data_IF_605482542341
#
_entry.id   IF_605482542341
#
_cell.length_a   1.000
_cell.length_b   1.000
_cell.length_c   1.000
_cell.angle_alpha   90.00
_cell.angle_beta   90.00
_cell.angle_gamma   90.00
#
_symmetry.space_group_name_H-M   'P 1'
#
loop_
_entity.id
_entity.type
_entity.pdbx_description
1 polymer ?
#
# COMPACT_ATOMS: atom_id res chain seq x y z
N UNK A 1 -19.77 -0.02 42.13
CA UNK A 1 -18.22 0.32 42.17
C UNK A 1 -17.32 -0.70 40.81
N UNK A 2 -18.46 -1.91 39.86
CA UNK A 2 -18.20 -2.36 39.21
C UNK A 2 -18.15 -1.72 37.66
N UNK A 3 -19.28 -0.79 37.45
CA UNK A 3 -19.25 -0.12 36.73
C UNK A 3 -18.12 0.62 36.29
N UNK A 4 -17.54 1.22 37.48
CA UNK A 4 -16.00 2.00 36.89
C UNK A 4 -14.63 1.41 36.46
N UNK A 5 -14.90 0.10 36.95
CA UNK A 5 -13.71 -0.48 36.47
C UNK A 5 -13.69 -1.10 35.06
N UNK A 6 -14.57 -0.87 34.31
CA UNK A 6 -14.96 -1.09 32.73
C UNK A 6 -15.23 -0.26 32.23
N UNK A 7 -15.10 1.17 32.45
CA UNK A 7 -15.06 2.56 31.89
C UNK A 7 -13.73 3.00 31.50
N UNK A 8 -12.78 2.42 31.94
CA UNK A 8 -11.56 2.82 31.13
C UNK A 8 -11.83 1.68 30.09
N UNK A 9 -11.44 0.09 30.05
CA UNK A 9 -11.00 -0.56 28.95
C UNK A 9 -12.24 0.15 27.65
N UNK A 10 -13.93 0.38 27.99
CA UNK A 10 -14.42 0.93 26.99
C UNK A 10 -13.82 1.96 26.59
N UNK A 11 -13.45 2.98 27.39
CA UNK A 11 -12.70 4.01 26.65
C UNK A 11 -11.06 3.89 25.91
N UNK A 12 -10.93 3.25 25.97
CA UNK A 12 -9.60 2.70 25.15
C UNK A 12 -9.92 2.35 24.14
N UNK A 13 -11.31 1.29 24.18
CA UNK A 13 -11.48 0.92 22.70
C UNK A 13 -11.87 1.92 22.19
N UNK A 14 -13.02 2.84 22.60
CA UNK A 14 -13.24 4.11 21.72
C UNK A 14 -12.27 4.56 20.98
N UNK A 15 -10.98 5.01 21.50
CA UNK A 15 -10.12 5.92 21.18
C UNK A 15 -9.26 4.92 20.15
N UNK A 16 -8.82 3.62 20.46
CA UNK A 16 -8.13 2.79 19.29
C UNK A 16 -9.37 2.49 18.48
N UNK A 17 -10.22 2.35 18.21
CA UNK A 17 -11.62 2.53 17.18
C UNK A 17 -11.06 3.53 16.18
N UNK A 18 -11.01 5.26 16.70
CA UNK A 18 -11.22 6.38 16.24
C UNK A 18 -9.70 6.35 15.71
N UNK A 19 -8.56 5.61 16.15
CA UNK A 19 -7.51 5.47 15.61
C UNK A 19 -7.02 4.64 13.97
N UNK A 20 -8.04 3.44 14.36
CA UNK A 20 -8.75 2.85 13.21
C UNK A 20 -8.84 3.38 11.93
N UNK A 21 -9.69 4.08 12.18
CA UNK A 21 -10.88 4.85 10.95
C UNK A 21 -9.79 6.04 10.41
N UNK A 22 -9.43 6.79 11.34
CA UNK A 22 -8.25 7.87 10.87
C UNK A 22 -7.58 6.59 9.93
N UNK A 23 -6.45 5.88 10.76
CA UNK A 23 -5.29 4.89 9.58
C UNK A 23 -6.37 4.29 8.29
N UNK A 24 -7.44 4.42 8.21
CA UNK A 24 -8.10 3.70 6.98
C UNK A 24 -8.15 5.08 5.70
N UNK A 25 -8.69 6.02 6.32
CA UNK A 25 -8.99 7.64 5.55
C UNK A 25 -7.55 7.40 5.04
N UNK A 26 -6.39 7.28 5.97
CA UNK A 26 -4.95 7.59 5.18
C UNK A 26 -4.90 6.44 4.00
N UNK A 27 -4.88 5.28 4.57
CA UNK A 27 -5.20 4.51 3.04
C UNK A 27 -5.66 4.66 2.44
N UNK A 28 -6.79 5.53 1.68
CA UNK A 28 -7.42 5.91 0.92
C UNK A 28 -6.55 6.67 0.26
N UNK A 29 -6.22 8.08 0.73
CA UNK A 29 -5.43 9.05 0.77
C UNK A 29 -4.13 8.93 0.04
N UNK A 30 -3.43 7.77 0.31
CA UNK A 30 -2.67 7.28 -0.34
C UNK A 30 -2.42 6.31 -1.92
N UNK A 31 -3.68 6.16 -1.84
CA UNK A 31 -3.95 5.44 -2.85
C UNK A 31 -4.62 6.54 -3.73
N UNK A 32 -5.29 7.36 -3.43
CA UNK A 32 -5.68 8.92 -4.44
C UNK A 32 -4.71 9.43 -4.62
N UNK A 33 -3.47 10.13 -4.01
CA UNK A 33 -2.36 10.53 -4.25
C UNK A 33 -1.42 9.28 -4.96
N UNK A 34 -1.33 7.78 -5.22
CA UNK A 34 -0.52 7.22 -6.03
C UNK A 34 -1.61 7.50 -7.63
N UNK A 35 -2.99 7.18 -7.71
CA UNK A 35 -3.18 7.58 -8.92
C UNK A 35 -3.24 8.72 -9.86
N UNK A 36 -3.67 9.73 -8.67
CA UNK A 36 -3.24 11.30 -9.06
C UNK A 36 -1.98 11.47 -9.99
N UNK A 37 -0.66 11.08 -8.90
CA UNK A 37 0.54 10.98 -9.34
C UNK A 37 1.30 10.53 -10.43
N UNK A 38 0.52 8.83 -10.67
CA UNK A 38 0.84 7.96 -11.72
C UNK A 38 0.32 8.86 -13.34
N UNK A 39 -1.04 9.13 -12.60
CA UNK A 39 -1.89 10.28 -14.33
C UNK A 39 -1.15 11.10 -14.42
N UNK A 40 -0.27 12.17 -13.54
CA UNK A 40 -0.03 13.38 -13.86
C UNK A 40 1.27 13.13 -14.31
N UNK A 41 2.35 12.03 -13.84
CA UNK A 41 3.36 11.79 -14.56
C UNK A 41 2.82 11.31 -16.14
N UNK A 42 2.09 10.52 -16.00
CA UNK A 42 1.93 9.69 -17.91
C UNK A 42 1.63 10.73 -18.74
N UNK A 43 0.15 11.81 -18.20
CA UNK A 43 0.32 12.71 -18.95
C UNK A 43 1.31 13.44 -19.15
N UNK A 44 1.99 14.30 -18.10
CA UNK A 44 3.00 15.03 -18.77
C UNK A 44 4.39 13.92 -19.41
N UNK A 45 4.72 12.78 -19.47
CA UNK A 45 5.14 12.00 -20.36
C UNK A 45 4.49 12.23 -21.92
N UNK A 46 3.75 12.20 -22.11
CA UNK A 46 3.06 12.10 -23.18
C UNK A 46 2.92 13.06 -23.74
N UNK A 47 2.82 14.10 -23.00
CA UNK A 47 2.67 15.67 -23.80
C UNK A 47 4.10 16.19 -24.65
N UNK A 48 3.55 16.95 -25.65
CA UNK A 48 5.00 17.30 -26.60
C UNK A 48 5.67 18.93 -25.93
N UNK A 49 6.77 19.63 -26.00
CA UNK A 49 7.63 18.18 -25.80
C UNK A 49 8.06 17.70 -24.31
N UNK A 50 8.17 16.63 -23.92
CA UNK A 50 8.47 16.24 -22.33
C UNK A 50 9.52 15.45 -22.43
N UNK A 51 10.31 15.10 -21.55
CA UNK A 51 11.33 13.63 -21.70
C UNK A 51 10.85 12.64 -21.06
N UNK A 52 10.86 11.97 -21.69
CA UNK A 52 10.34 10.35 -21.53
C UNK A 52 10.99 9.93 -19.95
N UNK A 53 11.90 10.33 -19.60
CA UNK A 53 13.04 10.01 -18.38
C UNK A 53 11.80 10.47 -16.99
N UNK A 54 10.75 11.43 -17.00
CA UNK A 54 9.90 11.64 -16.33
C UNK A 54 9.05 10.36 -15.80
N UNK A 55 9.17 9.12 -16.65
CA UNK A 55 8.52 7.69 -16.25
C UNK A 55 9.32 7.13 -15.20
N UNK A 56 10.31 7.23 -15.10
CA UNK A 56 11.52 6.72 -14.32
C UNK A 56 11.08 7.23 -13.04
N UNK A 57 10.30 7.89 -12.80
CA UNK A 57 9.83 8.58 -11.45
C UNK A 57 8.62 7.64 -10.88
N UNK A 58 8.04 7.35 -11.38
CA UNK A 58 6.32 6.61 -11.49
C UNK A 58 7.25 5.11 -10.36
N UNK A 59 7.59 4.57 -10.76
CA UNK A 59 9.01 2.96 -9.54
C UNK A 59 8.85 3.56 -8.42
N UNK A 60 9.40 4.49 -8.44
CA UNK A 60 10.02 5.05 -7.26
C UNK A 60 8.97 5.61 -6.32
N UNK A 61 8.16 6.51 -6.47
CA UNK A 61 7.11 6.98 -5.81
C UNK A 61 6.32 6.07 -5.90
N UNK A 62 5.84 4.82 -6.43
CA UNK A 62 5.06 3.49 -6.28
C UNK A 62 5.63 3.15 -4.79
N UNK A 63 7.01 2.67 -4.82
CA UNK A 63 7.20 1.86 -3.81
C UNK A 63 7.35 2.75 -2.46
N UNK A 64 7.82 4.10 -2.44
CA UNK A 64 7.50 4.57 -1.11
C UNK A 64 5.88 4.70 -0.91
N UNK A 65 5.06 5.37 -1.33
CA UNK A 65 3.59 4.98 -1.60
C UNK A 65 3.17 3.58 -0.87
N UNK A 66 3.72 2.39 -1.64
CA UNK A 66 3.44 1.27 -1.19
C UNK A 66 3.61 1.02 0.38
N UNK A 67 5.00 1.26 0.52
CA UNK A 67 5.63 1.03 2.05
C UNK A 67 4.69 1.64 2.97
N UNK A 68 4.32 2.83 2.76
CA UNK A 68 3.73 3.59 3.53
C UNK A 68 2.19 2.89 3.76
N UNK A 69 1.92 2.31 2.68
CA UNK A 69 0.19 1.64 3.02
C UNK A 69 0.33 0.51 3.25
N UNK A 70 0.77 -0.56 3.05
CA UNK A 70 1.47 -1.72 4.28
C UNK A 70 1.65 -1.24 5.73
N UNK A 71 2.43 -0.07 6.23
CA UNK A 71 2.71 0.34 7.25
C UNK A 71 1.29 0.90 8.02
N UNK A 72 0.70 1.74 7.42
CA UNK A 72 -0.63 1.35 7.95
C UNK A 72 -1.41 0.38 8.26
N UNK A 73 -1.55 -0.53 7.22
CA UNK A 73 -2.23 -1.76 7.11
C UNK A 73 -1.57 -2.70 8.44
N UNK A 74 -0.43 -2.61 8.33
CA UNK A 74 -0.02 -3.52 9.62
C UNK A 74 -0.39 -2.90 10.77
N UNK A 75 -0.20 -1.51 11.19
CA UNK A 75 -0.60 -0.96 12.39
C UNK A 75 -2.22 -1.17 13.07
N UNK A 76 -3.04 -1.43 11.91
CA UNK A 76 -4.74 -1.86 11.90
C UNK A 76 -4.48 -2.62 12.72
N UNK A 77 -3.82 -4.35 11.77
CA UNK A 77 -3.82 -5.59 12.60
C UNK A 77 -3.48 -5.19 14.40
N UNK A 78 -1.96 -4.67 14.54
CA UNK A 78 -1.61 -4.47 15.78
C UNK A 78 -2.93 -4.44 16.78
N UNK A 79 -2.93 -2.93 16.28
CA UNK A 79 -4.07 -2.94 17.35
C UNK A 79 -5.53 -3.19 17.29
N UNK A 80 -5.92 -3.96 15.97
CA UNK A 80 -7.32 -4.76 15.98
C UNK A 80 -6.87 -6.36 16.87
N UNK A 81 -5.22 -6.66 17.04
CA UNK A 81 -5.10 -7.63 17.76
C UNK A 81 -5.12 -7.36 19.24
N UNK A 82 -4.65 -6.12 19.77
CA UNK A 82 -4.36 -6.15 21.00
C UNK A 82 -6.18 -5.85 21.73
N UNK A 83 -7.21 -5.21 21.06
CA UNK A 83 -8.23 -5.07 21.20
C UNK A 83 -8.74 -6.65 21.55
N UNK A 84 -8.47 -7.46 20.90
CA UNK A 84 -8.72 -8.69 20.63
C UNK A 84 -8.31 -9.88 21.57
N UNK A 85 -7.03 -9.46 21.99
CA UNK A 85 -6.33 -10.51 22.92
C UNK A 85 -6.05 -9.69 23.99
N UNK A 86 -6.38 -8.52 24.49
CA UNK A 86 -5.46 -7.34 25.99
C UNK A 86 -6.99 -7.28 26.64
N UNK A 87 -7.74 -6.03 25.43
CA UNK A 87 -9.39 -5.40 25.98
C UNK A 87 -10.26 -6.21 26.32
N UNK A 88 -10.50 -7.04 25.06
CA UNK A 88 -11.86 -7.62 24.93
C UNK A 88 -11.84 -8.56 26.18
N UNK A 89 -10.75 -9.37 27.34
CA UNK A 89 -11.47 -10.38 28.13
C UNK A 89 -11.71 -9.40 29.37
N UNK A 90 -11.06 -8.11 29.68
CA UNK A 90 -11.60 -7.06 30.89
C UNK A 90 -12.98 -6.87 30.95
N UNK A 91 -13.85 -6.86 29.51
CA UNK A 91 -15.17 -6.35 29.47
C UNK A 91 -16.32 -7.61 29.75
N UNK A 92 -16.79 -7.63 31.09
CA UNK A 92 -18.13 -8.69 30.70
C UNK A 92 -18.88 -8.74 29.16
N UNK A 93 -18.88 -9.98 28.29
CA UNK A 93 -19.20 -10.03 27.28
C UNK A 93 -18.85 -9.76 26.00
N UNK A 94 -17.16 -9.22 26.31
CA UNK A 94 -16.22 -8.50 25.43
C UNK A 94 -16.62 -7.27 24.77
N UNK A 95 -15.98 -7.22 23.51
CA UNK A 95 -16.59 -6.28 22.38
C UNK A 95 -17.50 -7.18 21.47
N UNK A 96 -18.52 -6.64 21.14
CA UNK A 96 -19.24 -7.54 20.15
C UNK A 96 -19.10 -7.21 18.49
N UNK A 97 -18.56 -5.87 18.59
CA UNK A 97 -17.69 -5.63 17.02
C UNK A 97 -16.34 -5.99 16.72
N UNK A 98 -15.27 -6.96 17.22
CA UNK A 98 -14.28 -7.82 16.89
C UNK A 98 -15.03 -8.89 16.18
N UNK A 99 -16.34 -9.38 17.00
CA UNK A 99 -16.94 -10.55 16.68
C UNK A 99 -17.79 -10.11 15.60
N UNK A 100 -18.43 -9.57 15.83
CA UNK A 100 -19.73 -9.36 14.56
C UNK A 100 -18.66 -9.15 13.38
N UNK A 101 -17.52 -8.09 12.65
CA UNK A 101 -16.50 -8.17 12.05
C UNK A 101 -16.11 -9.26 11.34
N UNK A 102 -15.76 -9.99 12.52
CA UNK A 102 -15.58 -11.55 12.24
C UNK A 102 -16.48 -12.21 11.12
N UNK A 103 -17.39 -12.30 11.76
CA UNK A 103 -18.61 -12.66 10.78
C UNK A 103 -19.28 -12.70 9.66
N UNK A 104 -19.07 -10.94 9.73
CA UNK A 104 -20.12 -10.19 8.78
C UNK A 104 -18.51 -10.19 7.67
N UNK A 105 -17.26 -10.81 8.16
CA UNK A 105 -16.05 -10.26 7.22
C UNK A 105 -16.59 -10.77 5.65
N UNK A 106 -16.23 -9.64 4.68
CA UNK A 106 -16.68 -10.50 3.23
C UNK A 106 -15.38 -10.91 2.64
N UNK A 107 -15.75 -12.20 1.92
CA UNK A 107 -14.44 -13.05 1.86
C UNK A 107 -13.66 -12.11 0.72
N UNK A 108 -12.63 -11.61 0.88
CA UNK A 108 -11.77 -11.19 0.38
C UNK A 108 -11.53 -11.54 -0.88
N UNK A 109 -12.30 -11.78 -1.91
CA UNK A 109 -11.91 -12.25 -3.53
C UNK A 109 -10.52 -11.50 -3.92
N UNK A 110 -9.45 -12.10 -4.52
CA UNK A 110 -8.68 -11.78 -4.96
C UNK A 110 -8.90 -10.55 -5.95
N UNK A 111 -9.62 -10.63 -6.83
CA UNK A 111 -10.08 -9.05 -7.74
C UNK A 111 -10.76 -8.34 -6.96
N UNK A 112 -11.17 -8.33 -5.42
CA UNK A 112 -11.96 -7.02 -4.81
C UNK A 112 -11.33 -6.19 -4.45
N UNK A 113 -9.91 -6.98 -3.30
CA UNK A 113 -9.11 -6.12 -2.66
C UNK A 113 -7.26 -6.38 -3.42
N UNK A 114 -7.02 -7.26 -3.67
CA UNK A 114 -5.94 -7.63 -4.49
C UNK A 114 -5.27 -7.27 -5.42
N UNK A 115 -6.23 -7.33 -6.55
CA UNK A 115 -5.91 -6.92 -7.86
C UNK A 115 -5.29 -5.14 -7.76
N UNK A 116 -6.62 -4.46 -7.32
CA UNK A 116 -6.44 -3.35 -7.66
C UNK A 116 -5.10 -2.88 -7.00
N UNK A 117 -4.78 -3.35 -6.00
CA UNK A 117 -3.23 -2.79 -5.40
C UNK A 117 -2.22 -3.41 -6.05
N UNK A 118 -2.31 -4.15 -6.83
CA UNK A 118 -1.41 -4.74 -7.72
C UNK A 118 -1.17 -4.23 -8.75
N UNK A 119 -2.43 -3.39 -9.70
CA UNK A 119 -2.14 -2.58 -10.92
C UNK A 119 -1.75 -1.19 -10.10
N UNK A 120 -2.60 -0.88 -9.42
CA UNK A 120 -2.13 0.40 -8.98
C UNK A 120 -0.25 0.75 -8.05
N UNK A 121 0.47 0.20 -7.74
CA UNK A 121 1.59 0.02 -7.06
C UNK A 121 2.58 -0.60 -8.15
N UNK A 122 2.90 -2.11 -7.75
CA UNK A 122 3.32 -2.99 -8.84
C UNK A 122 3.52 -2.08 -10.35
N UNK A 123 2.18 -2.27 -11.04
CA UNK A 123 1.88 -2.20 -12.15
C UNK A 123 2.08 -0.96 -12.82
N UNK A 124 1.90 -0.14 -12.36
CA UNK A 124 2.23 1.12 -12.58
C UNK A 124 3.44 1.70 -12.92
N UNK A 125 4.55 1.21 -11.87
CA UNK A 125 5.93 1.22 -12.18
C UNK A 125 6.16 0.24 -13.11
N UNK A 126 6.06 -1.08 -13.12
CA UNK A 126 5.93 -1.85 -14.28
C UNK A 126 5.99 -1.36 -15.93
N UNK A 127 4.76 -0.80 -16.06
CA UNK A 127 4.50 -0.32 -16.84
C UNK A 127 5.58 0.83 -17.34
N UNK A 128 5.61 1.99 -16.50
CA UNK A 128 6.49 3.02 -16.01
C UNK A 128 7.96 2.33 -17.26
N UNK A 129 8.71 1.18 -16.67
CA UNK A 129 9.72 0.72 -17.04
C UNK A 129 9.73 0.18 -18.19
N UNK A 130 8.53 -0.54 -18.95
CA UNK A 130 8.55 -1.56 -19.91
C UNK A 130 8.30 -0.23 -21.10
N UNK A 131 8.03 0.74 -21.01
CA UNK A 131 7.40 2.11 -21.23
C UNK A 131 9.44 3.11 -21.69
N UNK A 132 9.78 2.64 -21.17
CA UNK A 132 11.26 3.61 -20.87
C UNK A 132 12.62 2.70 -21.28
N UNK A 133 12.08 1.28 -21.31
CA UNK A 133 12.77 0.07 -21.49
C UNK A 133 13.32 0.70 -22.97
N UNK A 134 12.93 0.82 -24.21
CA UNK A 134 13.12 1.36 -25.42
C UNK A 134 13.99 2.43 -25.68
N UNK A 135 13.94 3.08 -24.59
CA UNK A 135 14.78 4.58 -24.50
C UNK A 135 16.00 4.25 -24.00
N UNK A 136 16.52 3.40 -22.89
CA UNK A 136 17.47 3.05 -22.01
C UNK A 136 18.22 2.29 -22.94
N UNK A 137 17.79 0.90 -23.47
CA UNK A 137 17.79 0.16 -24.50
C UNK A 137 18.31 0.15 -26.11
N UNK A 138 17.23 1.38 -26.43
CA UNK A 138 17.90 1.71 -27.55
C UNK A 138 19.42 2.34 -28.52
N UNK A 139 19.42 2.15 -29.53
CA UNK A 139 20.16 2.37 -30.38
C UNK A 139 20.69 4.05 -30.78
N UNK A 140 20.12 4.77 -29.90
CA UNK A 140 20.48 6.39 -30.12
C UNK A 140 21.13 6.02 -30.01
N UNK A 141 21.79 7.67 -30.65
CA UNK A 141 23.46 8.93 -30.58
C UNK A 141 23.24 9.28 -28.79
N UNK A 142 22.66 8.71 -27.71
CA UNK A 142 23.57 9.00 -26.53
C UNK A 142 24.28 8.58 -25.67
N UNK A 143 25.12 10.00 -25.34
CA UNK A 143 26.23 9.59 -24.59
C UNK A 143 26.67 8.25 -23.81
N UNK A 144 27.87 7.92 -24.15
CA UNK A 144 28.11 6.28 -22.82
C UNK A 144 27.66 6.74 -21.60
N UNK A 145 27.82 7.76 -21.10
CA UNK A 145 27.65 8.32 -19.59
C UNK A 145 26.13 8.66 -18.95
N UNK A 146 25.89 8.97 -20.14
CA UNK A 146 24.15 9.70 -19.85
C UNK A 146 23.47 8.11 -20.15
N UNK A 147 23.48 7.24 -21.07
CA UNK A 147 23.13 5.78 -21.17
C UNK A 147 23.34 5.01 -19.77
N UNK A 148 24.77 5.24 -19.27
CA UNK A 148 25.01 4.76 -17.99
C UNK A 148 24.06 4.84 -16.97
N UNK A 149 23.64 6.17 -16.64
CA UNK A 149 23.06 6.74 -15.55
C UNK A 149 21.24 6.17 -15.84
N UNK A 150 20.88 6.38 -16.78
CA UNK A 150 19.69 6.02 -17.61
C UNK A 150 19.66 4.27 -16.44
N UNK A 151 20.51 3.64 -17.33
CA UNK A 151 20.42 2.26 -16.93
C UNK A 151 20.72 1.88 -15.50
N UNK A 152 21.13 2.81 -14.65
CA UNK A 152 21.21 2.71 -13.05
C UNK A 152 20.19 2.64 -12.63
N UNK A 153 19.52 4.08 -13.25
CA UNK A 153 18.07 4.54 -12.40
C UNK A 153 17.09 3.40 -12.80
N UNK A 154 17.05 2.52 -14.01
CA UNK A 154 16.43 1.77 -14.80
C UNK A 154 15.82 0.51 -13.66
N UNK A 155 17.51 0.29 -13.26
CA UNK A 155 17.53 -1.12 -12.39
C UNK A 155 17.23 -0.32 -10.91
N UNK A 156 17.33 0.52 -10.49
CA UNK A 156 16.85 1.00 -9.43
C UNK A 156 15.36 1.35 -9.32
N UNK A 157 14.88 1.31 -10.12
CA UNK A 157 13.12 1.68 -10.58
C UNK A 157 12.64 -0.07 -10.85
N UNK A 158 13.67 -0.93 -11.61
CA UNK A 158 13.26 -2.52 -11.10
C UNK A 158 12.94 -3.22 -9.80
N UNK A 159 14.42 -2.75 -9.34
CA UNK A 159 13.79 -3.19 -7.78
C UNK A 159 12.78 -2.50 -6.65
N UNK A 160 12.82 -1.58 -6.77
CA UNK A 160 11.48 -0.51 -6.44
C UNK A 160 10.35 -1.28 -6.50
N UNK A 161 10.47 -1.86 -7.85
CA UNK A 161 8.37 -2.44 -8.40
C UNK A 161 8.73 -3.98 -7.78
N UNK A 162 9.88 -4.78 -8.00
CA UNK A 162 9.90 -6.10 -7.41
C UNK A 162 9.85 -6.32 -5.93
N UNK A 163 10.69 -5.00 -5.36
CA UNK A 163 9.89 -5.24 -4.03
C UNK A 163 8.34 -4.67 -3.68
N UNK A 164 8.10 -3.68 -4.03
CA UNK A 164 6.38 -3.48 -3.75
C UNK A 164 5.80 -4.61 -3.84
N UNK A 165 5.75 -5.40 -5.75
CA UNK A 165 5.11 -6.75 -5.50
C UNK A 165 5.51 -8.14 -4.74
N UNK A 166 6.76 -7.85 -4.24
CA UNK A 166 7.09 -8.72 -2.83
C UNK A 166 6.44 -8.56 -1.56
N UNK A 167 5.82 -6.96 -1.72
CA UNK A 167 5.50 -6.43 -0.26
C UNK A 167 4.40 -6.64 -0.07
N UNK A 168 3.14 -6.70 -1.50
CA UNK A 168 1.98 -6.66 -1.83
C UNK A 168 1.61 -8.22 -1.46
N UNK A 169 2.05 -9.06 -2.00
CA UNK A 169 2.52 -10.69 -1.98
C UNK A 169 2.56 -11.06 -0.86
N UNK A 170 3.41 -11.10 -0.15
CA UNK A 170 3.60 -11.30 1.28
C UNK A 170 2.74 -10.78 1.98
N UNK A 171 2.26 -9.97 2.07
CA UNK A 171 1.04 -9.07 3.12
C UNK A 171 -0.17 -10.10 2.84
N UNK A 172 0.05 -10.46 1.62
CA UNK A 172 -1.40 -11.66 1.25
C UNK A 172 -1.07 -12.97 1.64
N UNK A 173 0.06 -13.52 1.27
CA UNK A 173 0.73 -15.13 1.63
C UNK A 173 0.32 -15.00 3.32
N UNK A 174 0.77 -14.15 4.07
CA UNK A 174 1.18 -14.57 5.67
C UNK A 174 -0.24 -14.10 6.66
N UNK A 175 -1.81 -14.23 5.71
CA UNK A 175 -2.81 -14.76 6.27
C UNK A 175 -2.77 -15.86 6.84
N UNK A 176 -2.93 -16.28 7.88
CA UNK A 176 -3.23 -17.82 8.40
C UNK A 176 -4.65 -18.01 7.79
N UNK A 177 -5.02 -19.04 6.71
CA UNK A 177 -6.29 -19.68 7.00
C UNK A 177 -7.11 -20.00 8.01
N UNK A 178 -7.49 -18.88 8.62
CA UNK A 178 -8.37 -19.68 9.89
C UNK A 178 -9.25 -20.19 9.25
N UNK A 179 -9.22 -21.77 9.13
CA UNK A 179 -10.50 -22.68 9.03
C UNK A 179 -11.62 -22.70 9.76
#
# INVERSE_FOLDING_TARGET
MADRAFEGPLAEYATLRGEIDSRYKYQQQILALQLTLTSAIFALAFSKPAPLGVLLIVPLSSYLLCGRYIGQRTAIRWISRYIETELSPQVPGGFGWPTWSRANRRPERFFDWYLPLLICFPGAGLLALGWTAGLVFGSGQISAWARTGLVLVWLIGLVSAATCAYLVSRVYIKRPQTT
#
